data_IF_005394069473
#
_entry.id   IF_005394069473
#
_cell.length_a   1.000
_cell.length_b   1.000
_cell.length_c   1.000
_cell.angle_alpha   90.00
_cell.angle_beta   90.00
_cell.angle_gamma   90.00
#
_symmetry.space_group_name_H-M   'P 1'
#
loop_
_entity.id
_entity.type
_entity.pdbx_description
1 polymer ?
#
# COMPACT_ATOMS: atom_id res chain seq x y z
N UNK A 1 -45.09 -4.33 15.33
CA UNK A 1 -43.89 -4.13 16.10
C UNK A 1 -42.87 -3.15 15.62
N UNK A 2 -42.37 -2.28 15.94
CA UNK A 2 -41.34 -1.79 15.29
C UNK A 2 -40.36 -2.28 15.38
N UNK A 3 -39.65 -2.90 13.80
CA UNK A 3 -38.34 -3.92 14.33
C UNK A 3 -37.48 -2.88 14.27
N UNK A 4 -36.73 -2.94 15.85
CA UNK A 4 -35.18 -2.66 16.73
C UNK A 4 -34.21 -2.95 15.68
N UNK A 5 -34.09 -2.31 14.34
CA UNK A 5 -33.07 -2.66 13.87
C UNK A 5 -31.73 -2.10 14.47
N UNK A 6 -31.08 -3.36 14.50
CA UNK A 6 -29.49 -3.14 15.17
C UNK A 6 -28.71 -2.04 14.84
N UNK A 7 -28.21 -1.17 15.78
CA UNK A 7 -27.35 -0.12 15.26
C UNK A 7 -26.43 0.11 14.09
N UNK A 8 -26.24 -1.18 13.45
CA UNK A 8 -25.24 -1.07 12.66
C UNK A 8 -25.45 -0.36 10.72
N UNK A 9 -24.43 0.56 11.40
CA UNK A 9 -24.95 2.15 10.46
C UNK A 9 -23.64 2.03 9.38
N UNK A 10 -23.86 1.05 8.19
CA UNK A 10 -22.42 0.93 7.12
C UNK A 10 -21.86 2.11 6.45
N UNK A 11 -20.41 1.79 6.82
CA UNK A 11 -19.57 2.99 6.20
C UNK A 11 -19.32 3.08 4.74
N UNK A 12 -18.78 2.02 4.30
CA UNK A 12 -18.53 2.04 2.86
C UNK A 12 -19.43 1.13 2.17
N UNK A 13 -19.71 1.68 0.79
CA UNK A 13 -20.43 1.52 -0.43
C UNK A 13 -20.18 -0.18 -0.61
N UNK A 14 -21.61 -0.71 -0.82
CA UNK A 14 -22.10 -2.21 -1.33
C UNK A 14 -20.91 -2.20 -2.74
N UNK A 15 -19.66 -2.83 -2.42
CA UNK A 15 -18.98 -2.94 -4.01
C UNK A 15 -19.40 -4.48 -4.33
N UNK A 16 -19.89 -4.63 -5.96
CA UNK A 16 -20.74 -5.48 -6.41
C UNK A 16 -19.38 -6.99 -6.63
N UNK A 17 -19.89 -7.59 -7.11
CA UNK A 17 -18.61 -9.14 -7.60
C UNK A 17 -17.96 -8.35 -8.79
N UNK A 18 -16.86 -8.34 -8.32
CA UNK A 18 -15.64 -7.97 -9.35
C UNK A 18 -15.51 -9.20 -10.61
N UNK A 19 -16.30 -8.90 -11.82
CA UNK A 19 -16.40 -9.80 -12.74
C UNK A 19 -17.31 -11.01 -12.41
N UNK A 20 -17.82 -11.44 -13.11
CA UNK A 20 -18.74 -12.78 -13.22
C UNK A 20 -18.54 -13.70 -11.71
N UNK A 21 -17.43 -14.25 -11.99
CA UNK A 21 -16.96 -15.60 -11.56
C UNK A 21 -16.94 -15.47 -10.05
N UNK A 22 -16.48 -14.50 -9.39
CA UNK A 22 -15.28 -14.42 -7.99
C UNK A 22 -16.54 -14.18 -6.76
N UNK A 23 -16.50 -15.06 -5.61
CA UNK A 23 -17.12 -14.48 -4.68
C UNK A 23 -16.54 -13.15 -3.99
N UNK A 24 -16.91 -12.50 -3.14
CA UNK A 24 -16.33 -11.26 -2.74
C UNK A 24 -15.29 -11.87 -1.44
N UNK A 25 -15.32 -13.18 -0.75
CA UNK A 25 -14.63 -13.51 -0.01
C UNK A 25 -13.15 -14.21 -0.74
N UNK A 26 -13.16 -14.88 -1.77
CA UNK A 26 -12.02 -15.10 -2.69
C UNK A 26 -11.38 -14.32 -2.90
N UNK A 27 -12.51 -12.96 -3.57
CA UNK A 27 -11.73 -11.67 -4.50
C UNK A 27 -10.55 -11.23 -3.28
N UNK A 28 -11.26 -11.20 -2.13
CA UNK A 28 -10.46 -10.46 -1.21
C UNK A 28 -9.21 -11.15 -0.77
N UNK A 29 -9.08 -12.30 -0.41
CA UNK A 29 -8.65 -13.13 -0.28
C UNK A 29 -7.23 -13.25 -0.90
N UNK A 30 -7.79 -13.47 -2.37
CA UNK A 30 -5.97 -13.71 -3.76
C UNK A 30 -5.88 -12.54 -3.63
N UNK A 31 -6.47 -11.31 -3.40
CA UNK A 31 -5.60 -10.35 -3.55
C UNK A 31 -4.93 -10.02 -2.14
N UNK A 32 -5.02 -10.16 -1.23
CA UNK A 32 -4.19 -10.07 0.18
C UNK A 32 -3.06 -11.01 0.33
N UNK A 33 -3.23 -11.90 -0.33
CA UNK A 33 -2.25 -13.39 -0.35
C UNK A 33 -0.94 -12.03 -1.58
N UNK A 34 -1.22 -12.16 -2.83
CA UNK A 34 -0.74 -10.98 -3.61
C UNK A 34 0.15 -10.24 -3.45
N UNK A 35 -0.76 -9.22 -2.55
CA UNK A 35 -0.32 -8.00 -1.88
C UNK A 35 1.23 -8.21 -0.78
N UNK A 36 1.03 -9.49 -0.04
CA UNK A 36 1.81 -9.95 0.83
C UNK A 36 2.73 -10.70 0.22
N UNK A 37 3.22 -10.95 -0.58
CA UNK A 37 4.19 -11.43 -1.82
C UNK A 37 4.97 -10.30 -2.34
N UNK A 38 3.84 -9.50 -2.70
CA UNK A 38 4.91 -8.52 -3.05
C UNK A 38 5.16 -7.78 -2.51
N UNK A 39 5.00 -7.24 -1.42
CA UNK A 39 5.80 -6.82 -0.12
C UNK A 39 6.59 -6.90 0.57
N UNK A 40 6.74 -8.80 0.94
CA UNK A 40 7.26 -9.12 1.55
C UNK A 40 8.85 -9.09 0.56
N UNK A 41 8.70 -9.45 -1.27
CA UNK A 41 9.46 -8.89 -2.11
C UNK A 41 10.26 -7.88 -1.76
N UNK A 42 9.41 -6.88 -1.68
CA UNK A 42 9.22 -5.28 -2.03
C UNK A 42 10.78 -5.03 -0.52
N UNK A 43 9.89 -5.23 0.51
CA UNK A 43 11.20 -5.52 1.90
C UNK A 43 12.67 -6.46 1.66
N UNK A 44 12.27 -7.27 1.10
CA UNK A 44 14.02 -8.36 0.49
C UNK A 44 15.14 -7.49 -0.10
N UNK A 45 14.44 -6.66 -1.54
CA UNK A 45 15.24 -5.90 -2.27
C UNK A 45 16.07 -4.87 -1.09
N UNK A 46 14.65 -3.95 -0.88
CA UNK A 46 14.94 -3.01 -0.03
C UNK A 46 16.27 -3.16 0.86
N UNK A 47 15.98 -4.19 2.17
CA UNK A 47 17.00 -4.57 2.78
C UNK A 47 18.47 -4.98 2.16
N UNK A 48 18.49 -6.02 1.12
CA UNK A 48 19.84 -6.08 0.26
C UNK A 48 20.13 -4.72 -0.53
N UNK A 49 19.11 -3.81 -0.61
CA UNK A 49 20.00 -2.62 -0.59
C UNK A 49 20.49 -1.30 -0.15
N UNK A 50 20.40 -1.47 1.14
CA UNK A 50 20.79 -1.09 2.60
C UNK A 50 22.17 -1.51 3.02
N UNK A 51 22.32 -2.66 2.11
CA UNK A 51 23.76 -3.08 2.35
C UNK A 51 24.82 -2.45 1.38
N UNK A 52 24.50 -1.37 0.59
CA UNK A 52 25.19 -1.25 -0.36
C UNK A 52 25.13 0.51 -1.09
N UNK A 53 24.48 0.51 -0.09
CA UNK A 53 24.12 2.32 -0.55
C UNK A 53 25.25 2.91 0.56
N UNK A 54 25.94 3.49 0.31
CA UNK A 54 27.45 4.05 1.40
C UNK A 54 26.90 5.15 1.66
N UNK A 55 26.67 5.87 3.14
CA UNK A 55 26.43 6.72 4.55
C UNK A 55 26.29 7.99 3.58
N UNK A 56 24.46 7.92 3.10
CA UNK A 56 24.12 9.42 2.78
C UNK A 56 24.24 9.78 4.22
N UNK A 57 25.13 10.83 4.78
CA UNK A 57 25.19 11.70 6.16
C UNK A 57 24.27 13.19 6.39
N UNK A 58 23.14 12.85 5.75
CA UNK A 58 21.94 13.69 6.07
C UNK A 58 20.82 13.20 7.02
N UNK A 59 21.00 13.47 8.41
CA UNK A 59 20.55 13.20 9.72
C UNK A 59 18.45 12.64 8.86
N UNK A 60 18.30 13.39 7.99
CA UNK A 60 16.83 13.90 7.44
C UNK A 60 16.57 12.54 6.59
N UNK A 61 17.12 12.39 5.35
CA UNK A 61 17.43 10.87 4.73
C UNK A 61 18.00 9.68 5.26
N UNK A 62 17.93 9.69 6.59
CA UNK A 62 18.55 8.47 7.39
C UNK A 62 17.42 8.41 7.97
N UNK A 63 16.23 9.00 8.48
CA UNK A 63 15.45 8.92 9.17
C UNK A 63 14.07 8.43 8.33
N UNK A 64 13.87 9.17 6.82
CA UNK A 64 12.79 8.69 5.93
C UNK A 64 13.43 7.38 5.91
N UNK A 65 14.58 6.88 5.23
CA UNK A 65 15.00 5.89 4.51
C UNK A 65 14.60 4.65 5.75
N UNK A 66 14.75 4.76 7.31
CA UNK A 66 14.07 3.65 8.15
C UNK A 66 12.57 3.59 8.24
N UNK A 67 12.31 4.43 7.97
CA UNK A 67 10.53 4.66 8.31
C UNK A 67 10.03 4.35 6.39
N UNK A 68 10.46 4.06 5.63
CA UNK A 68 10.57 3.30 4.32
C UNK A 68 10.65 1.84 4.48
N UNK A 69 11.19 1.14 5.69
CA UNK A 69 11.20 -0.12 5.69
C UNK A 69 9.82 -0.31 6.79
N UNK A 70 10.12 0.40 7.64
CA UNK A 70 9.12 -0.38 8.62
C UNK A 70 7.45 0.13 8.67
N UNK A 71 7.38 0.79 7.96
CA UNK A 71 5.91 1.06 6.94
C UNK A 71 5.26 -0.14 6.16
N UNK A 72 5.98 -1.09 5.26
CA UNK A 72 5.45 -2.13 4.74
C UNK A 72 5.71 -3.10 5.61
N UNK A 73 6.44 -3.62 6.66
CA UNK A 73 6.32 -4.43 7.48
C UNK A 73 5.21 -4.49 8.61
N UNK A 74 4.86 -3.40 9.09
CA UNK A 74 3.22 -2.94 9.11
C UNK A 74 2.14 -3.39 8.70
N UNK A 75 2.27 -3.03 7.12
CA UNK A 75 1.19 -3.30 6.86
C UNK A 75 1.34 -4.47 6.21
N UNK A 76 2.52 -5.33 6.10
CA UNK A 76 2.12 -7.10 5.49
C UNK A 76 1.58 -7.50 7.12
N UNK A 77 2.30 -7.13 7.77
CA UNK A 77 1.57 -7.61 9.44
C UNK A 77 -0.09 -7.44 9.38
N UNK A 78 -0.28 -6.45 8.86
CA UNK A 78 -1.88 -5.56 8.92
C UNK A 78 -2.74 -7.18 8.16
N UNK A 79 -1.69 -6.75 6.54
CA UNK A 79 -2.57 -8.42 5.99
C UNK A 79 -2.83 -9.66 6.44
N UNK A 80 -1.51 -9.99 7.01
CA UNK A 80 -1.30 -11.51 7.42
C UNK A 80 -2.60 -11.40 8.38
N UNK A 81 -2.59 -10.42 9.61
CA UNK A 81 -3.77 -10.67 10.36
C UNK A 81 -4.93 -10.50 9.93
N UNK A 82 -5.38 -9.62 8.45
CA UNK A 82 -6.12 -9.89 7.76
C UNK A 82 -6.85 -11.33 6.97
N UNK A 83 -5.88 -11.85 6.56
CA UNK A 83 -6.33 -13.16 6.22
C UNK A 83 -7.31 -14.12 7.74
N UNK A 84 -6.05 -14.04 8.74
CA UNK A 84 -6.52 -14.59 9.89
C UNK A 84 -7.95 -14.48 10.43
N UNK A 85 -8.38 -13.39 10.11
CA UNK A 85 -9.84 -12.30 10.49
C UNK A 85 -10.58 -13.17 9.93
N UNK A 86 -10.67 -12.87 8.48
CA UNK A 86 -11.14 -13.53 6.84
C UNK A 86 -11.56 -14.51 7.47
N UNK A 87 -10.99 -15.44 7.74
CA UNK A 87 -10.99 -17.26 7.94
C UNK A 87 -11.73 -17.86 9.56
N UNK A 88 -11.11 -16.93 10.63
CA UNK A 88 -11.54 -16.94 11.81
C UNK A 88 -13.00 -16.15 12.43
N UNK A 89 -13.49 -15.63 11.04
CA UNK A 89 -14.60 -14.11 11.25
C UNK A 89 -14.11 -13.53 12.29
N UNK A 90 -13.54 -13.22 12.68
CA UNK A 90 -12.42 -12.05 13.45
C UNK A 90 -12.20 -10.48 13.45
N UNK A 91 -13.85 -9.95 14.28
CA UNK A 91 -13.94 -8.67 13.58
C UNK A 91 -12.95 -7.65 14.12
N UNK A 92 -12.52 -7.86 15.50
CA UNK A 92 -11.07 -7.07 15.61
C UNK A 92 -9.61 -7.14 14.76
N UNK A 93 -9.46 -8.31 14.41
CA UNK A 93 -8.08 -8.39 12.74
C UNK A 93 -9.34 -7.60 11.57
N UNK A 94 -10.30 -7.86 11.28
CA UNK A 94 -10.73 -7.26 10.11
C UNK A 94 -10.92 -5.58 10.20
N UNK A 95 -11.06 -5.30 11.60
CA UNK A 95 -10.89 -3.71 12.11
C UNK A 95 -9.54 -3.14 11.95
N UNK A 96 -8.36 -4.07 12.70
CA UNK A 96 -7.09 -3.05 12.15
C UNK A 96 -7.18 -2.72 11.00
N UNK A 97 -7.28 -3.92 9.78
CA UNK A 97 -7.01 -3.17 8.67
C UNK A 97 -7.26 -2.44 8.44
N UNK A 98 -8.89 -1.99 8.24
CA UNK A 98 -9.15 -0.82 8.11
C UNK A 98 -8.91 0.80 8.56
N UNK A 99 -7.93 0.53 9.86
CA UNK A 99 -7.38 1.75 10.21
C UNK A 99 -5.61 1.66 9.64
N UNK A 100 -5.06 0.62 9.75
CA UNK A 100 -3.37 0.51 9.22
C UNK A 100 -2.99 0.62 8.14
N UNK A 101 -4.23 0.01 6.80
CA UNK A 101 -4.76 0.24 5.72
C UNK A 101 -4.79 1.52 5.50
N UNK A 102 -6.05 2.32 6.13
CA UNK A 102 -5.71 3.77 5.77
C UNK A 102 -4.32 4.98 6.01
N UNK A 103 -3.82 4.52 6.93
CA UNK A 103 -3.04 5.26 7.12
C UNK A 103 -2.05 4.88 6.16
N UNK A 104 -1.52 3.98 6.10
CA UNK A 104 -0.70 3.63 4.66
C UNK A 104 -1.39 4.27 3.46
N UNK A 105 -2.48 4.42 2.68
CA UNK A 105 -2.64 4.98 1.99
C UNK A 105 -2.00 6.63 2.13
N UNK A 106 -2.46 7.21 2.57
CA UNK A 106 -2.45 8.55 3.63
C UNK A 106 -0.97 9.03 3.22
N UNK A 107 -0.38 8.14 3.92
CA UNK A 107 1.44 8.06 4.01
C UNK A 107 1.67 8.16 2.44
N UNK A 108 1.46 7.36 2.07
CA UNK A 108 1.84 6.42 -0.02
C UNK A 108 1.77 7.78 -0.56
N UNK A 109 0.51 8.78 0.18
CA UNK A 109 0.11 9.85 -0.51
C UNK A 109 0.64 11.04 -1.02
N UNK A 110 1.44 11.23 0.48
CA UNK A 110 2.25 12.15 0.92
C UNK A 110 3.75 11.82 0.59
N UNK A 111 4.24 10.64 0.41
CA UNK A 111 5.57 10.05 0.23
C UNK A 111 5.79 10.18 -1.90
N UNK A 112 4.36 10.04 -2.07
CA UNK A 112 3.98 10.61 -3.79
C UNK A 112 4.79 12.14 -4.09
N UNK A 113 3.55 12.89 -3.21
CA UNK A 113 3.74 14.22 -3.32
C UNK A 113 4.85 14.89 -3.23
N UNK A 114 5.66 14.33 -2.09
CA UNK A 114 6.78 14.69 -1.65
C UNK A 114 8.36 14.10 -2.62
N UNK A 115 7.77 13.19 -3.50
CA UNK A 115 8.58 12.63 -4.34
C UNK A 115 8.55 13.28 -5.70
N UNK A 116 7.97 13.82 -5.98
CA UNK A 116 7.05 14.96 -7.30
C UNK A 116 7.91 15.94 -6.82
N UNK A 117 7.78 16.91 -5.90
CA UNK A 117 8.57 17.64 -5.78
C UNK A 117 9.85 17.56 -5.30
N UNK A 118 10.68 16.61 -4.57
CA UNK A 118 11.76 16.42 -4.81
C UNK A 118 12.65 16.55 -6.69
N UNK A 119 11.55 15.75 -7.04
CA UNK A 119 12.47 16.00 -8.61
C UNK A 119 12.04 17.03 -9.46
N UNK A 120 11.29 18.06 -8.88
CA UNK A 120 11.12 19.36 -9.63
C UNK A 120 12.46 20.30 -9.31
N UNK A 121 12.98 19.83 -8.07
CA UNK A 121 14.48 20.72 -7.55
C UNK A 121 15.54 20.00 -8.34
N UNK A 122 15.86 21.24 -8.82
CA UNK A 122 17.19 20.99 -9.86
C UNK A 122 18.64 20.77 -8.75
N UNK A 123 18.68 21.01 -7.38
CA UNK A 123 19.75 20.43 -6.57
C UNK A 123 19.84 18.83 -6.56
N UNK A 124 18.77 18.46 -6.30
CA UNK A 124 18.23 16.92 -6.37
C UNK A 124 18.70 16.18 -7.57
N UNK A 125 18.17 16.82 -8.76
CA UNK A 125 18.29 16.31 -9.69
C UNK A 125 19.90 16.33 -10.56
N UNK A 126 20.48 17.33 -10.08
CA UNK A 126 21.97 17.21 -9.98
C UNK A 126 22.65 16.10 -9.76
N UNK A 127 22.66 15.74 -8.22
CA UNK A 127 22.56 14.85 -7.32
C UNK A 127 22.52 13.56 -7.72
N UNK A 128 21.01 13.42 -8.61
CA UNK A 128 21.06 12.24 -8.90
C UNK A 128 22.28 12.03 -9.98
N UNK A 129 21.85 12.74 -11.23
CA UNK A 129 23.00 12.37 -12.33
C UNK A 129 24.43 12.48 -11.75
N UNK A 130 24.63 12.23 -10.87
CA UNK A 130 26.26 12.39 -10.52
C UNK A 130 26.29 10.88 -9.59
N UNK A 131 25.44 10.37 -8.78
CA UNK A 131 24.99 9.67 -8.41
C UNK A 131 25.12 8.68 -9.39
N UNK A 132 24.36 8.46 -10.64
CA UNK A 132 24.04 7.68 -11.52
C UNK A 132 25.54 7.62 -12.37
N UNK A 133 26.40 8.96 -12.45
CA UNK A 133 27.72 8.74 -13.29
C UNK A 133 28.24 7.77 -12.57
N UNK A 134 28.82 8.04 -10.87
CA UNK A 134 29.45 7.06 -9.90
C UNK A 134 28.88 5.68 -10.33
N UNK A 135 27.92 4.75 -9.79
CA UNK A 135 27.32 3.97 -10.36
C UNK A 135 28.08 3.50 -11.96
N UNK A 136 27.82 4.12 -12.64
CA UNK A 136 28.55 3.51 -14.23
C UNK A 136 29.84 3.31 -14.36
N UNK A 137 30.48 4.04 -13.40
CA UNK A 137 32.48 4.26 -13.19
C UNK A 137 32.72 3.06 -12.25
N UNK A 138 31.90 2.60 -11.12
CA UNK A 138 31.76 1.47 -10.56
C UNK A 138 31.82 0.39 -11.16
N UNK A 139 30.84 0.46 -12.13
CA UNK A 139 30.16 -0.76 -12.64
C UNK A 139 31.58 -1.00 -13.97
N UNK A 140 32.22 -0.21 -14.22
CA UNK A 140 33.50 -0.14 -15.22
C UNK A 140 32.63 -0.16 -16.43
N UNK A 141 31.79 1.17 -17.15
CA UNK A 141 30.88 1.08 -17.85
C UNK A 141 31.25 2.84 -18.51
N UNK A 142 32.71 3.06 -19.12
CA UNK A 142 33.17 4.57 -19.21
C UNK A 142 32.56 5.61 -20.16
N UNK A 143 32.19 4.53 -21.24
CA UNK A 143 31.34 5.44 -22.65
C UNK A 143 30.04 5.95 -22.18
N UNK A 144 29.12 5.11 -20.85
CA UNK A 144 27.93 6.12 -19.96
C UNK A 144 28.84 7.12 -19.05
N UNK A 145 29.44 7.23 -18.44
CA UNK A 145 29.93 7.80 -17.38
C UNK A 145 30.38 9.39 -17.84
N UNK A 146 30.81 9.41 -19.20
CA UNK A 146 31.18 10.83 -20.33
C UNK A 146 30.15 11.16 -20.54
N UNK A 147 28.83 10.58 -20.62
CA UNK A 147 28.06 11.44 -21.47
C UNK A 147 27.95 12.97 -20.72
N UNK A 148 27.47 13.94 -21.52
CA UNK A 148 26.52 15.29 -21.20
C UNK A 148 25.77 15.40 -20.24
N UNK A 149 25.31 15.92 -19.26
CA UNK A 149 24.68 16.11 -18.21
C UNK A 149 23.21 16.14 -18.78
N UNK A 150 23.01 16.86 -19.50
CA UNK A 150 21.67 17.23 -20.44
C UNK A 150 20.88 15.48 -20.81
N UNK A 151 21.74 14.56 -21.22
CA UNK A 151 21.07 13.62 -21.69
C UNK A 151 20.82 12.27 -20.23
N UNK A 152 21.36 12.56 -19.28
CA UNK A 152 21.08 12.20 -18.22
C UNK A 152 19.51 12.97 -17.33
N UNK A 153 19.94 14.30 -17.70
CA UNK A 153 18.60 15.00 -17.56
C UNK A 153 17.48 14.81 -18.17
N UNK A 154 17.49 14.58 -19.52
CA UNK A 154 16.53 14.25 -20.24
C UNK A 154 16.08 12.66 -19.90
N UNK A 155 17.10 11.79 -19.72
CA UNK A 155 16.69 10.61 -19.52
C UNK A 155 15.17 10.73 -17.97
N UNK A 156 16.12 11.31 -17.08
CA UNK A 156 15.41 10.97 -15.71
C UNK A 156 14.06 12.05 -15.73
N UNK A 157 13.97 13.00 -16.67
CA UNK A 157 12.58 13.55 -16.75
C UNK A 157 11.57 12.88 -17.25
N UNK A 158 12.65 12.14 -18.19
CA UNK A 158 11.18 11.10 -18.88
C UNK A 158 10.97 10.07 -18.28
N UNK A 159 12.22 9.20 -17.66
CA UNK A 159 11.47 8.39 -16.70
C UNK A 159 10.81 8.61 -15.73
N UNK A 160 10.92 9.91 -15.25
CA UNK A 160 9.86 10.02 -14.28
C UNK A 160 8.67 10.46 -14.91
N UNK A 161 7.96 10.84 -15.47
CA UNK A 161 6.33 10.79 -16.38
C UNK A 161 6.06 9.77 -16.35
N UNK A 162 6.87 8.68 -16.89
CA UNK A 162 5.90 7.65 -16.55
C UNK A 162 5.69 7.06 -15.82
N UNK A 163 6.80 7.39 -14.51
CA UNK A 163 6.95 6.54 -13.57
C UNK A 163 5.33 7.15 -12.48
N UNK A 164 5.57 8.48 -13.11
CA UNK A 164 4.30 9.44 -12.04
C UNK A 164 3.00 8.67 -12.49
N UNK A 165 2.94 8.14 -14.11
CA UNK A 165 1.61 7.67 -14.36
C UNK A 165 1.32 6.52 -13.68
N UNK A 166 2.28 5.42 -13.81
CA UNK A 166 2.08 3.88 -12.83
C UNK A 166 2.28 4.50 -11.88
N UNK A 167 2.65 4.88 -10.67
CA UNK A 167 2.34 5.41 -9.28
C UNK A 167 0.93 5.40 -9.15
N UNK A 168 0.30 6.73 -10.27
CA UNK A 168 -1.25 7.36 -9.92
C UNK A 168 -2.05 5.80 -10.33
N UNK A 169 -1.90 5.02 -11.25
CA UNK A 169 -2.64 3.43 -11.52
C UNK A 169 -2.12 2.35 -10.46
N UNK A 170 -1.22 2.41 -9.75
CA UNK A 170 -0.81 1.55 -9.11
C UNK A 170 -1.74 2.00 -7.49
N UNK A 171 -2.21 3.27 -7.19
CA UNK A 171 -2.44 3.86 -6.36
C UNK A 171 -4.09 3.68 -6.15
N UNK A 172 -4.70 4.09 -7.23
CA UNK A 172 -5.82 3.63 -7.68
C UNK A 172 -6.79 2.58 -7.52
N UNK A 173 -5.48 1.77 -7.93
CA UNK A 173 -5.39 -0.04 -7.49
C UNK A 173 -5.75 -0.41 -6.14
N UNK A 174 -4.66 0.37 -5.24
CA UNK A 174 -5.01 0.01 -3.84
C UNK A 174 -6.42 0.86 -2.96
N UNK A 175 -6.45 1.99 -3.41
CA UNK A 175 -7.85 2.53 -3.04
C UNK A 175 -8.94 1.33 -3.13
N UNK A 176 -8.77 0.80 -4.59
CA UNK A 176 -10.34 0.45 -5.17
C UNK A 176 -9.90 -1.34 -3.85
N UNK A 177 -8.69 -1.75 -3.77
CA UNK A 177 -8.75 -3.04 -3.36
C UNK A 177 -9.05 -2.79 -1.66
N UNK A 178 -8.70 -1.41 -1.12
CA UNK A 178 -9.15 -1.01 0.53
C UNK A 178 -10.65 -0.74 0.35
N UNK A 179 -11.30 -0.32 -0.32
CA UNK A 179 -12.38 0.01 -0.55
C UNK A 179 -13.15 -0.82 -0.29
N UNK A 180 -12.93 -2.19 -1.28
CA UNK A 180 -13.46 -3.55 -1.96
C UNK A 180 -13.06 -4.39 -0.63
N UNK A 181 -12.17 -4.38 0.35
CA UNK A 181 -11.74 -5.17 1.65
C UNK A 181 -13.05 -4.51 2.46
N UNK A 182 -12.80 -3.30 2.85
CA UNK A 182 -13.76 -2.83 3.85
C UNK A 182 -15.23 -3.22 3.72
N UNK A 183 -16.10 -2.93 2.18
CA UNK A 183 -17.26 -3.59 2.18
C UNK A 183 -16.75 -4.86 2.53
N UNK A 184 -16.57 -5.79 1.89
CA UNK A 184 -16.98 -7.13 2.38
C UNK A 184 -16.04 -7.27 3.94
N UNK A 185 -15.26 -6.56 4.38
CA UNK A 185 -15.36 -6.83 6.07
C UNK A 185 -17.07 -6.22 6.70
N UNK A 186 -17.34 -4.81 6.15
CA UNK A 186 -18.63 -4.48 7.00
C UNK A 186 -20.27 -5.61 6.54
N UNK A 187 -19.86 -6.98 5.28
CA UNK A 187 -20.90 -7.78 4.88
C UNK A 187 -20.40 -8.39 5.87
N UNK A 188 -19.58 -8.55 6.42
CA UNK A 188 -19.49 -9.86 7.24
C UNK A 188 -20.02 -9.40 8.54
N UNK A 189 -19.68 -8.08 9.19
CA UNK A 189 -20.38 -7.64 10.69
C UNK A 189 -21.69 -7.50 10.44
N UNK A 190 -22.48 -7.14 9.45
CA UNK A 190 -23.93 -6.73 8.91
C UNK A 190 -24.65 -7.98 9.14
N UNK A 191 -23.66 -9.38 8.43
CA UNK A 191 -24.28 -10.47 8.93
C UNK A 191 -24.20 -11.26 9.79
N UNK A 192 -23.24 -11.09 10.79
CA UNK A 192 -23.27 -11.34 12.42
C UNK A 192 -23.81 -10.31 12.87
N UNK A 193 -24.78 -9.42 13.04
CA UNK A 193 -25.46 -8.69 13.59
C UNK A 193 -27.14 -9.51 13.33
N UNK A 194 -27.09 -9.51 12.17
CA UNK A 194 -28.63 -10.25 11.66
C UNK A 194 -28.92 -11.16 12.47
N UNK A 195 -27.61 -12.15 12.36
CA UNK A 195 -27.67 -13.51 13.08
C UNK A 195 -27.99 -13.17 14.80
N UNK A 196 -27.41 -12.56 15.17
CA UNK A 196 -27.56 -12.09 16.70
C UNK A 196 -28.91 -11.65 17.35
N UNK A 197 -29.49 -10.73 15.97
CA UNK A 197 -30.84 -10.41 16.07
C UNK A 197 -31.44 -11.39 16.13
N UNK A 198 -31.84 -12.86 15.00
CA UNK A 198 -32.62 -13.39 14.82
C UNK A 198 -32.61 -14.28 16.65
N UNK A 199 -31.29 -14.46 17.02
CA UNK A 199 -31.46 -15.38 18.08
C UNK A 199 -31.77 -14.76 19.30
N UNK A 200 -31.90 -13.28 19.50
CA UNK A 200 -32.09 -12.12 20.88
C UNK A 200 -33.95 -12.81 20.61
N UNK A 201 -34.03 -12.30 19.52
CA UNK A 201 -35.82 -12.48 18.73
C UNK A 201 -36.38 -14.26 19.32
N UNK A 202 -35.19 -15.67 19.13
CA UNK A 202 -35.60 -16.98 19.20
C UNK A 202 -35.70 -16.88 21.12
N UNK A 203 -34.88 -16.41 21.91
CA UNK A 203 -34.39 -15.95 23.48
C UNK A 203 -35.39 -15.24 24.10
N UNK A 204 -36.67 -14.68 23.48
CA UNK A 204 -37.43 -13.37 23.87
C UNK A 204 -36.43 -12.89 24.71
N UNK A 205 -35.16 -12.25 24.35
CA UNK A 205 -34.46 -11.08 24.96
C UNK A 205 -34.65 -10.06 24.18
N UNK A 206 -35.46 -8.84 24.81
CA UNK A 206 -35.56 -7.74 24.25
C UNK A 206 -35.37 -6.49 25.01
#
# INVERSE_FOLDING_TARGET
>A
MASTKTDFKRRFPKVGRCCCCCAPKVSVYVCTIILIVFYVIGIFFSGLSLNKFGTYTSSVTNILSKVELVVPICVTISLILLLIGIEKRNKVFMNQFKIVFFIYLIYSLFSFIYGIYLFNNDEYVKESIKTLKNTYKEANMPNFSELPDEFYQNSIKNSMKFYIVEVIVIYALFVYYYLSTCSYIEDIEEGANDENDIRNLENNEY
#
